data_IF_443860247408
#
_entry.id   IF_443860247408
#
_cell.length_a   1.000
_cell.length_b   1.000
_cell.length_c   1.000
_cell.angle_alpha   90.00
_cell.angle_beta   90.00
_cell.angle_gamma   90.00
#
_symmetry.space_group_name_H-M   'P 1'
#
loop_
_entity.id
_entity.type
_entity.pdbx_description
1 polymer ?
#
# COMPACT_ATOMS: atom_id res chain seq x y z
N UNK A 1 -13.98 21.86 -13.36
CA UNK A 1 -12.82 21.85 -12.12
C UNK A 1 -11.69 21.83 -12.88
N UNK A 2 -11.07 23.31 -12.44
CA UNK A 2 -9.56 23.02 -12.91
C UNK A 2 -8.72 21.59 -12.42
N UNK A 3 -8.54 20.89 -13.56
CA UNK A 3 -7.43 19.64 -13.16
C UNK A 3 -6.16 20.33 -13.12
N UNK A 4 -6.10 21.26 -12.43
CA UNK A 4 -4.03 21.41 -11.94
C UNK A 4 -3.45 19.87 -11.55
N UNK A 5 -2.79 19.48 -12.58
CA UNK A 5 -2.32 18.42 -12.37
C UNK A 5 -0.50 19.12 -11.51
N UNK A 6 -0.64 18.50 -10.58
CA UNK A 6 0.33 18.62 -8.80
C UNK A 6 1.62 18.01 -9.36
N UNK A 7 2.41 18.87 -9.84
CA UNK A 7 3.53 18.32 -9.84
C UNK A 7 4.37 17.08 -9.14
N UNK A 8 5.26 16.19 -9.23
CA UNK A 8 5.58 14.99 -8.16
C UNK A 8 6.59 15.83 -7.51
N UNK A 9 7.18 16.92 -7.36
CA UNK A 9 7.57 17.63 -6.22
C UNK A 9 6.50 18.40 -5.28
N UNK A 10 5.81 19.11 -5.74
CA UNK A 10 4.50 19.36 -4.79
C UNK A 10 4.12 18.15 -3.75
N UNK A 11 3.57 17.08 -4.66
CA UNK A 11 3.18 15.84 -4.44
C UNK A 11 3.87 15.24 -3.09
N UNK A 12 5.17 15.27 -3.63
CA UNK A 12 5.98 14.68 -2.85
C UNK A 12 6.34 15.42 -1.42
N UNK A 13 6.50 16.46 -1.65
CA UNK A 13 6.20 17.32 -0.39
C UNK A 13 4.91 17.23 0.50
N UNK A 14 3.94 17.54 -0.11
CA UNK A 14 2.94 17.62 0.37
C UNK A 14 2.70 16.36 1.27
N UNK A 15 2.99 15.00 1.00
CA UNK A 15 3.47 13.30 0.93
C UNK A 15 4.15 13.50 2.64
N UNK A 16 5.20 14.18 2.51
CA UNK A 16 6.14 14.38 3.63
C UNK A 16 5.52 15.47 4.71
N UNK A 17 5.26 15.99 4.75
CA UNK A 17 3.73 16.90 5.40
C UNK A 17 3.20 16.40 6.19
N UNK A 18 2.57 14.98 5.62
CA UNK A 18 1.48 14.32 6.28
C UNK A 18 -0.26 15.16 5.25
N UNK A 19 0.33 16.30 4.53
CA UNK A 19 -0.89 16.81 3.89
C UNK A 19 -1.37 16.21 2.37
N UNK A 20 -1.76 14.93 2.62
CA UNK A 20 -2.17 13.89 2.03
C UNK A 20 -3.85 13.23 2.28
N UNK A 21 -4.45 12.79 1.31
CA UNK A 21 -5.45 11.65 1.61
C UNK A 21 -5.32 11.09 2.63
N UNK A 22 -6.29 10.53 3.65
CA UNK A 22 -6.03 9.81 4.46
C UNK A 22 -4.55 10.06 5.74
N UNK A 23 -3.37 10.83 5.22
CA UNK A 23 -2.63 11.40 5.68
C UNK A 23 -2.65 11.99 7.32
N UNK A 24 -1.39 11.63 7.99
CA UNK A 24 -0.25 11.25 7.88
C UNK A 24 0.03 9.63 7.47
N UNK A 25 0.83 9.52 6.27
CA UNK A 25 1.22 7.61 6.41
C UNK A 25 1.46 7.01 7.71
N UNK A 26 2.44 7.79 8.62
CA UNK A 26 3.29 7.06 9.61
C UNK A 26 2.39 6.94 10.69
N UNK A 27 1.76 8.08 10.60
CA UNK A 27 0.29 7.57 12.12
C UNK A 27 -0.60 7.10 11.86
N UNK A 28 -1.29 6.77 10.54
CA UNK A 28 -2.41 5.71 10.00
C UNK A 28 -1.35 4.33 10.54
N UNK A 29 -0.23 3.89 9.64
CA UNK A 29 0.57 2.92 9.62
C UNK A 29 0.55 2.80 10.57
N UNK A 30 1.18 3.41 11.87
CA UNK A 30 1.24 2.64 13.01
C UNK A 30 0.55 2.87 14.30
N UNK A 31 -0.71 3.35 13.70
CA UNK A 31 -1.76 3.52 14.41
C UNK A 31 -2.54 1.38 14.18
N UNK A 32 -2.40 1.04 12.95
CA UNK A 32 -2.83 -0.30 12.75
C UNK A 32 -1.82 -1.24 13.00
N UNK A 33 -0.51 -0.92 12.81
CA UNK A 33 0.57 -1.81 13.72
C UNK A 33 0.15 -1.67 15.03
N UNK A 34 0.02 -0.88 15.97
CA UNK A 34 0.02 -1.11 17.24
C UNK A 34 -0.83 -1.66 17.97
N UNK A 35 -2.43 -1.74 16.78
CA UNK A 35 -3.71 -2.42 17.13
C UNK A 35 -3.59 -3.99 16.45
N UNK A 36 -2.46 -4.20 15.76
CA UNK A 36 -2.45 -5.66 15.67
C UNK A 36 -1.77 -5.98 16.83
N UNK A 37 -0.75 -5.26 17.26
CA UNK A 37 0.10 -6.23 18.92
C UNK A 37 -1.18 -6.62 19.34
N UNK A 38 -2.19 -5.46 19.56
CA UNK A 38 -3.00 -5.96 20.91
C UNK A 38 -4.00 -6.11 20.94
N UNK A 39 -3.93 -6.53 19.48
CA UNK A 39 -5.63 -7.37 19.06
C UNK A 39 -5.30 -8.93 18.09
N UNK A 40 -4.26 -9.30 17.97
CA UNK A 40 -3.79 -10.09 16.75
C UNK A 40 -4.84 -10.94 16.10
N UNK A 41 -5.72 -11.34 17.25
CA UNK A 41 -7.08 -12.34 17.31
C UNK A 41 -7.88 -11.53 15.73
N UNK A 42 -7.83 -10.11 16.15
CA UNK A 42 -9.63 -9.32 15.38
C UNK A 42 -8.33 -8.37 14.24
N UNK A 43 -7.11 -7.97 14.38
CA UNK A 43 -6.56 -7.60 13.35
C UNK A 43 -5.24 -8.30 12.58
N UNK A 44 -5.17 -8.02 11.70
CA UNK A 44 -4.50 -9.00 10.51
C UNK A 44 -3.36 -7.85 9.56
N UNK A 45 -2.16 -7.39 10.44
CA UNK A 45 -1.16 -7.01 9.60
C UNK A 45 0.05 -7.25 8.50
N UNK A 46 0.27 -6.63 7.27
CA UNK A 46 0.54 -6.90 6.27
C UNK A 46 1.31 -6.02 5.75
N UNK A 47 2.60 -6.60 5.39
CA UNK A 47 3.01 -5.84 4.39
C UNK A 47 3.24 -6.02 2.89
N UNK A 48 2.79 -4.52 1.82
CA UNK A 48 3.44 -5.68 0.96
C UNK A 48 3.95 -6.02 0.49
N UNK A 49 5.60 -5.42 0.46
CA UNK A 49 6.88 -6.43 0.05
C UNK A 49 6.61 -8.22 0.54
N UNK A 50 6.28 -8.01 1.82
CA UNK A 50 6.48 -9.70 1.95
C UNK A 50 5.51 -10.56 1.66
N UNK A 51 4.06 -9.95 1.37
CA UNK A 51 3.01 -10.77 0.65
C UNK A 51 3.74 -11.01 -1.17
N UNK A 52 4.23 -9.79 -1.63
CA UNK A 52 4.52 -10.19 -2.87
C UNK A 52 5.52 -11.14 -2.85
N UNK A 53 6.38 -11.61 -1.68
CA UNK A 53 7.44 -11.88 -2.06
C UNK A 53 7.07 -13.40 -1.85
N UNK A 54 6.42 -13.49 -0.77
CA UNK A 54 5.73 -15.04 -0.26
C UNK A 54 4.18 -15.30 -0.19
N UNK A 55 3.75 -14.81 -1.73
CA UNK A 55 2.13 -15.02 -1.58
C UNK A 55 1.44 -15.44 -0.49
N UNK A 56 1.96 -17.31 -1.26
CA UNK A 56 1.67 -18.21 -0.62
C UNK A 56 1.59 -18.81 0.96
N UNK A 57 2.68 -17.71 1.59
CA UNK A 57 2.55 -18.30 2.73
C UNK A 57 1.37 -16.75 3.23
N UNK A 58 1.31 -15.60 3.18
CA UNK A 58 0.76 -14.64 3.88
C UNK A 58 -0.91 -14.53 3.31
N UNK A 59 -1.02 -15.51 2.01
CA UNK A 59 -2.80 -16.25 1.89
C UNK A 59 -2.74 -16.83 2.94
N UNK A 60 -2.26 -17.93 2.81
CA UNK A 60 -2.53 -19.16 4.49
C UNK A 60 -2.82 -18.23 5.12
N UNK A 61 -1.62 -17.58 5.72
CA UNK A 61 -1.72 -16.68 6.64
C UNK A 61 -3.12 -15.81 7.59
N UNK A 62 -3.41 -15.67 6.28
CA UNK A 62 -4.59 -15.02 6.38
C UNK A 62 -6.27 -15.56 6.23
N UNK A 63 -5.89 -16.81 5.80
CA UNK A 63 -7.04 -17.25 5.70
C UNK A 63 -7.08 -18.46 7.12
N UNK A 64 -5.92 -18.29 7.36
CA UNK A 64 -5.84 -18.79 9.21
C UNK A 64 -6.77 -18.29 10.01
N UNK A 65 -6.49 -16.78 9.87
CA UNK A 65 -6.54 -15.51 10.47
C UNK A 65 -8.30 -15.37 10.25
N UNK A 66 -8.55 -15.35 8.90
CA UNK A 66 -10.51 -15.65 8.58
C UNK A 66 -10.92 -16.65 9.02
N UNK A 67 -11.04 -17.80 8.84
CA UNK A 67 -10.84 -19.16 9.32
C UNK A 67 -11.30 -19.65 8.24
N UNK A 68 -10.85 -19.10 6.80
CA UNK A 68 -12.31 -20.01 5.64
C UNK A 68 -10.89 -20.29 4.33
N UNK A 69 -11.12 -21.19 3.32
CA UNK A 69 -10.23 -21.56 2.43
C UNK A 69 -10.53 -21.43 1.27
N UNK A 70 -9.22 -21.20 0.49
CA UNK A 70 -9.51 -21.34 -0.85
C UNK A 70 -9.54 -19.72 -1.75
N UNK A 71 -8.68 -18.46 -0.79
CA UNK A 71 -8.47 -17.70 -1.17
C UNK A 71 -7.33 -17.61 -2.03
N UNK A 72 -6.72 -18.44 -2.03
CA UNK A 72 -5.16 -18.24 -3.03
C UNK A 72 -5.07 -17.82 -4.52
N UNK A 73 -6.31 -19.09 -4.87
CA UNK A 73 -6.85 -19.38 -6.58
C UNK A 73 -7.30 -17.52 -7.11
N UNK A 74 -8.72 -17.14 -5.95
CA UNK A 74 -9.34 -16.48 -5.98
C UNK A 74 -8.72 -15.03 -6.15
N UNK A 75 -7.66 -14.71 -5.24
CA UNK A 75 -7.34 -13.44 -4.96
C UNK A 75 -5.80 -13.55 -5.71
N UNK A 76 -5.69 -13.71 -6.89
CA UNK A 76 -4.11 -13.88 -7.42
C UNK A 76 -3.85 -12.76 -8.21
N UNK A 77 -2.91 -12.20 -8.47
CA UNK A 77 -2.53 -10.95 -9.54
C UNK A 77 -3.56 -11.84 -10.96
N UNK A 78 -3.13 -12.25 -11.11
CA UNK A 78 -2.95 -13.43 -12.42
C UNK A 78 -4.55 -13.41 -12.90
N UNK A 79 -5.35 -13.86 -11.64
CA UNK A 79 -6.83 -13.93 -11.31
C UNK A 79 -7.50 -12.81 -11.71
N UNK A 80 -7.40 -11.84 -10.71
CA UNK A 80 -8.03 -10.46 -10.78
C UNK A 80 -8.34 -9.39 -11.96
N UNK A 81 -6.77 -9.28 -12.03
CA UNK A 81 -6.07 -8.59 -13.69
C UNK A 81 -6.55 -9.13 -14.65
N UNK A 82 -7.24 -10.28 -14.83
CA UNK A 82 -7.50 -11.08 -15.92
C UNK A 82 -9.38 -10.88 -16.10
N UNK A 83 -9.78 -10.31 -14.65
CA UNK A 83 -11.48 -10.01 -14.64
C UNK A 83 -11.87 -9.13 -15.82
N UNK A 84 -13.24 -9.16 -16.69
CA UNK A 84 -13.34 -8.21 -17.53
C UNK A 84 -13.73 -6.70 -16.74
N UNK A 85 -13.95 -6.94 -15.70
CA UNK A 85 -14.29 -5.97 -14.71
C UNK A 85 -13.20 -4.99 -14.43
N UNK A 86 -11.73 -5.55 -13.98
CA UNK A 86 -10.59 -4.77 -13.82
C UNK A 86 -9.66 -4.78 -15.54
N UNK A 87 -10.35 -5.35 -16.31
CA UNK A 87 -9.96 -4.40 -17.66
C UNK A 87 -10.61 -3.35 -18.53
N UNK A 88 -12.35 -3.26 -17.82
CA UNK A 88 -12.72 -2.27 -18.52
C UNK A 88 -13.85 -1.96 -17.58
N UNK A 89 -14.00 -0.78 -17.42
CA UNK A 89 -15.03 -0.72 -16.58
C UNK A 89 -15.03 1.22 -16.62
N UNK A 90 -15.69 1.70 -15.61
CA UNK A 90 -15.46 3.47 -15.08
C UNK A 90 -16.46 3.45 -13.54
N UNK A 91 -15.50 3.31 -12.33
CA UNK A 91 -16.52 3.37 -11.26
C UNK A 91 -16.72 5.15 -11.51
N UNK A 92 -17.86 4.92 -10.56
CA UNK A 92 -18.35 6.73 -10.04
C UNK A 92 -17.13 7.21 -9.59
N UNK A 93 -16.24 8.24 -9.60
CA UNK A 93 -17.20 9.28 -10.56
C UNK A 93 -16.79 9.19 -11.97
N UNK A 94 -15.90 8.06 -12.90
CA UNK A 94 -15.81 8.41 -14.02
C UNK A 94 -14.44 7.93 -14.18
N UNK A 95 -13.57 7.03 -13.08
CA UNK A 95 -12.27 6.51 -13.03
C UNK A 95 -12.09 5.69 -13.73
N UNK A 96 -11.30 4.81 -14.25
CA UNK A 96 -10.96 3.71 -15.66
C UNK A 96 -10.51 2.54 -14.28
N UNK A 97 -10.95 1.59 -14.39
CA UNK A 97 -10.97 0.59 -14.12
C UNK A 97 -9.40 0.05 -14.14
N UNK A 98 -9.00 0.38 -14.89
CA UNK A 98 -7.25 0.13 -15.55
C UNK A 98 -6.49 0.96 -14.67
N UNK A 99 -7.04 2.49 -14.13
CA UNK A 99 -6.47 3.16 -13.39
C UNK A 99 -5.92 1.98 -12.13
N UNK A 100 -6.76 1.07 -11.22
CA UNK A 100 -6.01 0.41 -10.16
C UNK A 100 -5.29 -0.81 -10.43
N UNK A 101 -4.69 -0.90 -11.98
CA UNK A 101 -3.82 -1.91 -11.99
C UNK A 101 -2.85 -0.93 -12.77
N UNK A 102 -1.69 -0.91 -12.22
CA UNK A 102 -0.01 0.23 -12.52
C UNK A 102 0.98 -1.45 -13.10
N UNK A 103 2.26 -1.18 -12.04
CA UNK A 103 2.90 -2.23 -12.60
C UNK A 103 2.92 -3.09 -11.42
N UNK A 104 2.59 -2.81 -10.27
CA UNK A 104 2.51 -3.74 -9.05
C UNK A 104 3.81 -4.35 -8.74
N UNK A 105 4.92 -3.77 -8.93
CA UNK A 105 5.95 -3.58 -8.77
C UNK A 105 6.90 -3.21 -7.25
N UNK A 106 7.82 -4.75 -6.74
CA UNK A 106 8.39 -3.28 -5.44
C UNK A 106 9.66 -2.38 -6.05
N UNK A 107 10.02 -1.45 -5.67
CA UNK A 107 11.06 -1.07 -5.90
C UNK A 107 11.23 0.30 -7.09
N UNK A 108 9.87 0.41 -7.85
CA UNK A 108 9.72 1.46 -8.99
C UNK A 108 9.70 2.58 -8.52
N UNK A 109 9.79 3.47 -7.16
CA UNK A 109 10.03 4.56 -6.72
C UNK A 109 11.83 5.22 -7.48
N UNK A 110 12.22 4.12 -7.86
CA UNK A 110 14.18 4.28 -8.20
C UNK A 110 13.73 4.79 -9.15
N UNK A 111 12.56 4.76 -10.09
CA UNK A 111 12.60 5.34 -11.59
C UNK A 111 12.36 6.41 -11.56
N UNK A 112 11.61 7.40 -10.38
CA UNK A 112 10.96 8.44 -10.94
C UNK A 112 11.55 9.59 -9.19
N UNK A 113 12.16 9.07 -7.86
CA UNK A 113 12.85 9.64 -6.78
C UNK A 113 13.59 10.29 -6.91
N UNK A 114 14.55 10.98 -7.00
CA UNK A 114 16.00 11.38 -6.71
C UNK A 114 16.30 11.06 -5.42
N UNK A 115 17.17 10.73 -5.34
CA UNK A 115 18.28 10.49 -4.22
C UNK A 115 17.97 11.24 -2.89
N UNK A 116 17.62 12.96 -3.06
CA UNK A 116 17.77 13.45 -2.00
C UNK A 116 16.09 13.48 -1.67
N UNK A 117 15.45 13.09 -1.95
CA UNK A 117 13.81 12.76 -1.95
C UNK A 117 14.12 11.74 -1.09
N UNK A 118 14.71 10.11 -1.92
CA UNK A 118 14.50 9.15 -0.82
C UNK A 118 15.04 9.36 0.62
N UNK A 119 16.38 10.01 0.88
CA UNK A 119 17.01 10.35 2.18
C UNK A 119 16.08 10.99 2.93
N UNK A 120 15.38 11.97 2.28
CA UNK A 120 14.56 13.21 3.22
C UNK A 120 13.22 11.46 3.35
N UNK A 121 12.21 11.18 2.52
CA UNK A 121 11.40 10.19 3.13
C UNK A 121 12.09 9.25 3.99
N UNK A 122 13.05 8.32 3.88
CA UNK A 122 13.94 7.02 4.79
C UNK A 122 13.83 7.99 5.98
N UNK A 123 14.51 9.23 6.21
CA UNK A 123 14.72 9.82 7.56
C UNK A 123 14.07 10.53 8.14
N UNK A 124 12.46 10.68 7.53
CA UNK A 124 11.11 11.03 8.07
C UNK A 124 10.58 9.62 8.98
N UNK A 125 10.94 8.88 7.94
CA UNK A 125 10.31 7.09 8.14
C UNK A 125 10.99 6.48 9.54
N UNK A 126 12.17 6.60 9.55
CA UNK A 126 13.21 5.83 10.69
C UNK A 126 12.49 6.91 11.78
N UNK A 127 12.58 8.45 11.97
CA UNK A 127 12.04 8.93 13.35
C UNK A 127 10.68 8.60 13.52
N UNK A 128 9.83 8.75 12.18
CA UNK A 128 8.06 8.24 13.26
C UNK A 128 8.42 7.19 13.39
N UNK A 129 8.77 5.93 12.71
CA UNK A 129 8.93 4.57 13.32
C UNK A 129 9.59 3.84 14.26
N UNK A 130 10.46 5.02 14.99
CA UNK A 130 11.45 4.78 15.83
C UNK A 130 10.75 4.20 17.43
N UNK A 131 11.72 2.61 17.65
CA UNK A 131 11.23 2.35 18.94
C UNK A 131 9.21 2.00 18.83
N UNK A 132 8.88 1.60 17.48
CA UNK A 132 7.42 0.77 17.23
C UNK A 132 8.03 -0.61 17.07
N UNK A 133 8.74 -0.62 16.90
CA UNK A 133 9.64 -2.46 16.25
C UNK A 133 8.76 -2.67 14.41
N UNK A 134 8.35 -1.36 14.19
CA UNK A 134 7.80 -1.71 12.58
C UNK A 134 8.87 -0.83 11.68
N UNK A 135 9.31 -2.17 10.95
CA UNK A 135 10.41 -2.13 10.13
C UNK A 135 10.16 -2.51 8.49
N UNK A 136 10.30 -1.61 7.31
CA UNK A 136 9.81 -1.69 6.15
C UNK A 136 11.62 -2.47 5.40
#
# INVERSE_FOLDING_TARGET
MDSRTMSLDEAFDKFCRGVSTSGPFWDHVLGYWKESLKRPESAFFIKFEEMKEEPALHLRRLAEFLGCDGILRLCSFDNLSNLVVNKSGKLPPGIDTSAFFRKGEVGDWMNYLATEMVKKIDSITQEKLHGSGLKF
#
